data_IF_112598693409
#
_entry.id   IF_112598693409
#
_cell.length_a   1.000
_cell.length_b   1.000
_cell.length_c   1.000
_cell.angle_alpha   90.00
_cell.angle_beta   90.00
_cell.angle_gamma   90.00
#
_symmetry.space_group_name_H-M   'P 1'
#
loop_
_entity.id
_entity.type
_entity.pdbx_description
1 polymer ?
#
# COMPACT_ATOMS: atom_id res chain seq x y z
N UNK A 1 -2.67 -10.68 19.22
CA UNK A 1 -4.43 -11.74 18.95
C UNK A 1 -5.32 -11.30 19.40
N UNK A 2 -6.33 -10.70 19.19
CA UNK A 2 -7.29 -10.63 20.17
C UNK A 2 -8.84 -11.11 19.17
N UNK A 3 -9.79 -11.87 19.88
CA UNK A 3 -11.31 -11.72 19.23
C UNK A 3 -12.06 -10.60 19.30
N UNK A 4 -12.16 -9.97 18.29
CA UNK A 4 -12.75 -8.31 18.39
C UNK A 4 -14.30 -8.23 19.04
N UNK A 5 -15.01 -9.84 19.36
CA UNK A 5 -16.23 -9.32 19.97
C UNK A 5 -16.13 -9.24 21.37
N UNK A 6 -15.52 -10.26 22.01
CA UNK A 6 -14.83 -10.59 23.33
C UNK A 6 -13.66 -10.21 23.71
N UNK A 7 -13.05 -10.03 23.01
CA UNK A 7 -11.56 -9.08 23.37
C UNK A 7 -10.55 -10.89 23.86
N UNK A 8 -10.98 -11.56 24.09
CA UNK A 8 -10.26 -12.50 24.53
C UNK A 8 -9.12 -12.89 23.60
N UNK A 9 -7.77 -13.04 24.50
CA UNK A 9 -6.39 -13.60 23.59
C UNK A 9 -6.35 -14.59 23.13
N UNK A 10 -6.38 -14.38 21.63
CA UNK A 10 -6.18 -15.37 20.92
C UNK A 10 -4.36 -16.02 20.62
N UNK A 11 -3.84 -15.63 20.64
CA UNK A 11 -2.45 -15.75 20.53
C UNK A 11 -1.38 -14.23 21.31
N UNK A 12 -0.60 -14.85 21.50
CA UNK A 12 0.98 -13.89 21.94
C UNK A 12 2.00 -14.05 21.39
N UNK A 13 3.05 -13.19 20.90
CA UNK A 13 3.71 -12.93 20.24
C UNK A 13 5.13 -12.25 21.12
N UNK A 14 6.16 -13.07 22.05
CA UNK A 14 7.02 -12.10 22.71
C UNK A 14 7.84 -11.52 21.60
N UNK A 15 8.05 -10.40 22.06
CA UNK A 15 8.89 -9.16 21.50
C UNK A 15 10.08 -8.65 22.65
N UNK A 16 11.24 -8.31 21.72
CA UNK A 16 12.07 -8.25 22.56
C UNK A 16 13.38 -9.05 22.28
N UNK A 17 14.41 -9.02 22.91
CA UNK A 17 15.70 -9.98 22.76
C UNK A 17 15.17 -11.19 21.72
N UNK A 18 13.87 -12.01 22.37
CA UNK A 18 13.54 -13.07 21.47
C UNK A 18 13.10 -12.67 20.24
N UNK A 19 12.26 -11.80 19.75
CA UNK A 19 12.26 -11.37 18.89
C UNK A 19 13.30 -11.14 17.73
N UNK A 20 14.29 -10.27 18.49
CA UNK A 20 15.14 -9.63 17.51
C UNK A 20 16.44 -10.99 17.44
N UNK A 21 16.64 -11.63 18.34
CA UNK A 21 17.31 -13.31 17.82
C UNK A 21 16.40 -13.75 16.87
N UNK A 22 15.32 -14.23 16.59
CA UNK A 22 14.60 -14.63 15.39
C UNK A 22 14.82 -14.33 14.10
N UNK A 23 14.30 -12.86 14.11
CA UNK A 23 13.64 -11.76 13.32
C UNK A 23 15.17 -11.09 12.73
N UNK A 24 16.20 -11.37 13.32
CA UNK A 24 17.55 -10.13 13.22
C UNK A 24 17.08 -8.54 13.03
N UNK A 25 15.82 -8.23 13.53
CA UNK A 25 15.78 -6.79 13.45
C UNK A 25 14.63 -6.83 14.93
N UNK A 26 14.36 -5.35 15.30
CA UNK A 26 13.78 -5.37 16.75
C UNK A 26 12.27 -4.63 16.22
N UNK A 27 11.42 -5.37 17.11
CA UNK A 27 10.09 -4.85 16.81
C UNK A 27 9.20 -3.19 17.32
N UNK A 28 9.02 -2.57 16.55
CA UNK A 28 9.04 -1.36 16.55
C UNK A 28 7.60 -0.56 16.84
N UNK A 29 7.63 0.39 17.95
CA UNK A 29 6.33 1.13 17.61
C UNK A 29 6.56 2.64 17.62
N UNK A 30 5.65 3.11 16.07
CA UNK A 30 6.25 4.41 16.02
C UNK A 30 5.31 5.02 15.61
N UNK A 31 4.54 6.37 16.00
CA UNK A 31 4.12 7.37 14.94
C UNK A 31 3.80 7.15 13.63
N UNK A 32 2.60 7.00 13.27
CA UNK A 32 2.66 6.94 11.28
C UNK A 32 2.79 8.25 10.38
N UNK A 33 2.48 8.90 11.14
CA UNK A 33 3.18 10.64 10.65
C UNK A 33 5.00 10.27 10.71
N UNK A 34 5.70 10.19 11.50
CA UNK A 34 6.86 10.34 11.86
C UNK A 34 7.67 8.93 10.75
N UNK A 35 6.55 7.85 10.60
CA UNK A 35 7.47 6.92 9.93
C UNK A 35 7.29 7.54 8.55
N UNK A 36 6.07 7.85 7.83
CA UNK A 36 6.01 8.57 6.63
C UNK A 36 7.00 9.51 6.31
N UNK A 37 7.18 10.51 7.04
CA UNK A 37 8.54 11.19 7.08
C UNK A 37 9.33 11.08 6.59
N UNK A 38 10.02 10.25 7.16
CA UNK A 38 11.15 9.85 7.02
C UNK A 38 11.54 9.13 6.25
N UNK A 39 10.33 7.72 5.54
CA UNK A 39 10.41 8.01 4.32
C UNK A 39 10.57 8.57 3.22
N UNK A 40 9.29 9.48 3.30
CA UNK A 40 9.55 10.80 2.53
C UNK A 40 10.84 11.49 2.05
N UNK A 41 11.30 11.97 2.84
CA UNK A 41 12.53 12.52 3.22
C UNK A 41 13.68 11.50 2.54
N UNK A 42 13.95 10.38 2.85
CA UNK A 42 14.85 9.02 2.13
C UNK A 42 14.59 9.35 0.28
N UNK A 43 13.27 9.36 -0.06
CA UNK A 43 12.56 9.13 -1.26
C UNK A 43 13.08 10.46 -1.83
N UNK A 44 13.30 11.42 -1.51
CA UNK A 44 13.45 12.60 -1.65
C UNK A 44 15.38 13.33 -2.06
N UNK A 45 16.38 12.09 -1.56
CA UNK A 45 17.61 12.35 -1.74
C UNK A 45 17.73 10.88 -2.78
N UNK A 46 16.68 10.31 -3.43
CA UNK A 46 17.01 9.35 -4.52
C UNK A 46 16.67 10.00 -6.18
N UNK A 47 17.48 10.29 -6.83
CA UNK A 47 17.31 10.57 -8.06
C UNK A 47 16.80 9.93 -8.82
N UNK A 48 16.43 8.78 -8.63
CA UNK A 48 15.54 7.99 -9.88
C UNK A 48 14.03 7.58 -9.26
N UNK A 49 13.63 8.51 -8.22
CA UNK A 49 12.02 8.97 -7.87
C UNK A 49 11.78 9.64 -8.07
N UNK A 50 10.47 10.17 -8.84
CA UNK A 50 9.30 10.86 -8.78
C UNK A 50 8.32 10.60 -8.23
N UNK A 51 8.46 11.41 -7.24
CA UNK A 51 7.26 11.91 -6.15
C UNK A 51 6.24 12.71 -6.35
N UNK A 52 5.10 12.53 -7.34
CA UNK A 52 3.76 13.78 -7.47
C UNK A 52 2.94 13.28 -6.76
N UNK A 53 2.59 14.34 -5.66
CA UNK A 53 1.73 14.70 -4.88
C UNK A 53 0.11 15.08 -5.67
N UNK A 54 -0.79 14.81 -5.11
CA UNK A 54 -2.67 15.81 -5.66
C UNK A 54 -2.36 14.61 -6.78
N UNK A 55 -1.75 13.64 -7.56
CA UNK A 55 -1.82 12.71 -8.61
C UNK A 55 -2.84 11.57 -8.51
N UNK A 56 -4.42 11.67 -8.57
CA UNK A 56 -5.70 11.06 -8.38
C UNK A 56 -5.42 10.11 -9.92
N UNK A 57 -5.00 8.65 -9.72
CA UNK A 57 -5.54 7.70 -10.71
C UNK A 57 -6.42 7.76 -11.34
N UNK A 58 -7.27 8.09 -12.79
CA UNK A 58 -8.40 7.33 -12.82
C UNK A 58 -8.87 6.34 -13.60
N UNK A 59 -7.24 6.39 -14.80
CA UNK A 59 -7.46 4.87 -15.63
C UNK A 59 -6.43 4.33 -15.44
N UNK A 60 -6.12 3.22 -16.29
CA UNK A 60 -5.09 2.34 -16.72
C UNK A 60 -5.65 1.38 -17.72
N UNK A 61 -4.22 1.50 -18.72
CA UNK A 61 -4.33 1.38 -19.80
C UNK A 61 -2.89 -0.14 -19.93
N UNK A 62 -3.56 -1.01 -20.47
CA UNK A 62 -2.28 -2.21 -20.57
C UNK A 62 -1.89 -2.82 -22.48
N UNK A 63 -1.04 -2.30 -22.62
CA UNK A 63 -0.58 -2.93 -23.87
C UNK A 63 0.60 -3.88 -24.49
N UNK A 64 1.30 -4.64 -25.25
CA UNK A 64 2.32 -4.91 -26.08
C UNK A 64 3.66 -3.84 -25.00
N UNK A 65 3.75 -2.68 -25.35
CA UNK A 65 4.65 -1.96 -24.88
C UNK A 65 5.19 -1.23 -23.20
N UNK A 66 3.76 -1.94 -22.59
CA UNK A 66 3.62 -1.54 -21.21
C UNK A 66 2.65 -1.31 -20.43
N UNK A 67 2.51 0.01 -20.11
CA UNK A 67 1.04 0.04 -18.62
C UNK A 67 1.79 1.50 -19.25
N UNK A 68 0.45 1.89 -19.36
CA UNK A 68 -0.03 3.80 -19.15
C UNK A 68 -0.67 4.19 -18.13
N UNK A 69 -0.49 4.92 -17.20
CA UNK A 69 -1.91 5.30 -15.93
C UNK A 69 -1.97 6.56 -16.15
N UNK A 70 -3.38 7.20 -16.05
CA UNK A 70 -3.82 8.55 -16.31
C UNK A 70 -4.36 8.53 -14.91
N UNK A 71 -3.51 10.07 -14.79
CA UNK A 71 -4.06 10.56 -13.85
C UNK A 71 -4.43 12.12 -13.48
N UNK A 72 -5.26 12.62 -12.97
CA UNK A 72 -5.74 13.83 -12.48
C UNK A 72 -4.70 14.64 -11.66
N UNK A 73 -4.34 15.77 -11.85
CA UNK A 73 -3.70 16.67 -10.80
C UNK A 73 -4.19 18.56 -11.05
N UNK A 74 -4.98 18.54 -10.25
CA UNK A 74 -4.94 20.54 -10.10
C UNK A 74 -6.00 20.51 -11.08
N UNK A 75 -6.89 19.65 -11.85
CA UNK A 75 -7.99 19.73 -12.83
C UNK A 75 -7.33 19.03 -14.51
N UNK A 76 -6.01 18.63 -14.69
CA UNK A 76 -5.25 18.48 -15.50
C UNK A 76 -4.96 16.70 -15.61
N UNK A 77 -5.37 16.79 -16.68
CA UNK A 77 -4.80 14.92 -16.46
C UNK A 77 -3.07 15.39 -17.27
N UNK A 78 -2.50 14.22 -16.43
CA UNK A 78 -1.09 13.45 -16.87
C UNK A 78 -1.14 12.03 -17.32
N UNK A 79 -0.52 11.66 -18.25
CA UNK A 79 -0.12 10.10 -18.30
C UNK A 79 1.33 10.08 -17.68
N UNK A 80 1.55 8.97 -17.29
CA UNK A 80 2.78 8.19 -16.73
C UNK A 80 3.15 6.91 -17.46
N UNK A 81 3.92 6.49 -18.27
CA UNK A 81 4.49 5.15 -18.79
C UNK A 81 4.97 4.51 -17.93
N UNK A 82 5.25 2.93 -18.03
CA UNK A 82 6.34 1.89 -17.60
C UNK A 82 5.93 0.70 -17.28
N UNK A 83 6.78 -0.13 -16.81
CA UNK A 83 6.76 -1.78 -17.18
C UNK A 83 5.64 -2.26 -16.38
N UNK A 84 5.70 -1.65 -14.71
CA UNK A 84 5.18 -2.49 -14.05
C UNK A 84 4.54 -1.19 -13.11
N UNK A 85 2.80 -1.33 -12.71
CA UNK A 85 2.35 -0.76 -12.00
C UNK A 85 1.70 -1.31 -10.54
N UNK A 86 2.18 -1.13 -9.57
CA UNK A 86 2.00 -1.13 -7.96
C UNK A 86 0.95 -0.62 -7.26
N UNK A 87 0.31 -1.33 -7.27
CA UNK A 87 -1.34 -0.64 -6.48
C UNK A 87 -0.98 -0.62 -4.97
N UNK A 88 -0.61 0.49 -4.88
CA UNK A 88 -0.47 0.92 -2.93
C UNK A 88 -1.40 1.68 -2.83
N UNK A 89 -2.87 1.89 -3.03
CA UNK A 89 -3.82 3.00 -2.80
C UNK A 89 -4.71 2.43 -1.82
N UNK A 90 -4.06 1.16 -1.06
CA UNK A 90 -4.93 0.96 0.44
C UNK A 90 -6.10 0.23 0.10
N UNK A 91 -7.06 -0.12 1.33
CA UNK A 91 -7.99 -1.30 1.68
C UNK A 91 -8.79 -0.98 0.54
N UNK A 92 -9.43 0.26 0.27
CA UNK A 92 -10.36 0.52 -0.80
C UNK A 92 -9.58 0.30 -2.34
N UNK A 93 -8.72 0.12 -2.71
CA UNK A 93 -8.24 0.50 -4.11
C UNK A 93 -8.55 0.77 -5.22
N UNK A 94 -8.55 1.92 -6.24
CA UNK A 94 -9.17 1.86 -7.17
C UNK A 94 -8.54 1.64 -8.25
N UNK A 95 -7.06 1.37 -8.10
CA UNK A 95 -6.08 0.34 -9.33
C UNK A 95 -6.94 -1.11 -9.34
N UNK A 96 -6.86 -1.26 -7.87
CA UNK A 96 -7.69 -3.04 -8.07
C UNK A 96 -9.03 -3.08 -9.05
N UNK A 97 -9.83 -2.06 -8.49
CA UNK A 97 -11.28 -2.18 -9.70
C UNK A 97 -10.83 -2.11 -11.22
N UNK A 98 -9.53 -0.97 -11.66
CA UNK A 98 -9.23 -1.03 -12.91
C UNK A 98 -8.63 -1.69 -13.28
N UNK A 99 -8.04 -2.66 -12.94
CA UNK A 99 -7.02 -3.90 -13.45
C UNK A 99 -8.25 -5.10 -13.41
N UNK A 100 -8.94 -5.29 -12.79
CA UNK A 100 -10.54 -6.48 -12.54
C UNK A 100 -11.13 -5.77 -13.98
N UNK A 101 -11.42 -4.86 -14.30
CA UNK A 101 -12.09 -4.37 -15.42
C UNK A 101 -11.36 -4.66 -16.81
N UNK A 102 -10.39 -4.50 -16.48
CA UNK A 102 -9.23 -4.75 -17.87
C UNK A 102 -8.86 -6.06 -18.09
N UNK A 103 -8.82 -7.04 -16.43
CA UNK A 103 -8.72 -8.44 -17.35
C UNK A 103 -9.80 -9.16 -17.20
N UNK A 104 -11.04 -8.53 -17.29
CA UNK A 104 -12.47 -9.08 -17.34
C UNK A 104 -12.69 -10.11 -16.24
N UNK A 105 -11.83 -10.19 -14.91
CA UNK A 105 -12.13 -11.61 -13.51
C UNK A 105 -12.20 -10.09 -12.48
N UNK A 106 -13.28 -10.68 -11.46
CA UNK A 106 -13.48 -9.98 -10.04
C UNK A 106 -12.20 -10.29 -9.33
N UNK A 107 -11.91 -9.47 -8.39
CA UNK A 107 -10.57 -9.61 -7.56
C UNK A 107 -11.44 -9.58 -6.14
N UNK A 108 -11.24 -10.30 -5.07
CA UNK A 108 -11.64 -10.55 -3.81
C UNK A 108 -11.93 -9.22 -3.24
N UNK A 109 -13.37 -8.88 -3.04
CA UNK A 109 -13.55 -7.58 -1.88
C UNK A 109 -12.92 -7.65 -0.50
N UNK A 110 -12.13 -6.54 -0.18
CA UNK A 110 -11.91 -6.12 1.50
C UNK A 110 -13.03 -6.92 2.58
N UNK A 111 -13.04 -7.35 3.52
CA UNK A 111 -13.53 -8.55 4.46
C UNK A 111 -13.14 -7.77 5.67
N UNK A 112 -13.35 -7.68 6.70
CA UNK A 112 -13.15 -7.37 8.07
C UNK A 112 -13.17 -8.98 8.51
N UNK A 113 -11.58 -9.34 9.31
CA UNK A 113 -12.13 -10.62 9.66
C UNK A 113 -12.25 -11.19 10.70
N UNK A 114 -12.91 -10.34 11.64
CA UNK A 114 -13.35 -10.58 12.93
C UNK A 114 -12.25 -10.14 13.83
N UNK A 115 -10.96 -10.17 13.63
CA UNK A 115 -9.59 -10.25 14.54
C UNK A 115 -9.45 -8.41 14.87
N UNK A 116 -8.44 -8.42 15.85
CA UNK A 116 -7.91 -7.00 16.13
C UNK A 116 -6.25 -7.87 16.62
N UNK A 117 -5.38 -7.08 15.26
CA UNK A 117 -3.97 -6.88 16.29
C UNK A 117 -4.05 -5.40 16.32
N UNK A 118 -3.11 -5.45 17.92
CA UNK A 118 -2.58 -4.19 18.09
C UNK A 118 -1.25 -4.23 18.92
#
# INVERSE_FOLDING_TARGET
LKEAATLRELARVPLGQAAETRWQAPYLVAHRADLQSALTARVAEMPDIHLTTGARIGDVDTGPDGITATAEIGGKTIEAEGFLLVGADGVWSSVRALVDSAKGSASPRNHFSGELAW
#
